data_IF_418248015646
#
_entry.id   IF_418248015646
#
_cell.length_a   1.000
_cell.length_b   1.000
_cell.length_c   1.000
_cell.angle_alpha   90.00
_cell.angle_beta   90.00
_cell.angle_gamma   90.00
#
_symmetry.space_group_name_H-M   'P 1'
#
loop_
_entity.id
_entity.type
_entity.pdbx_description
1 polymer ?
#
# COMPACT_ATOMS: atom_id res chain seq x y z
N UNK A 1 4.11 -2.00 -9.06
CA UNK A 1 4.37 -3.48 -9.46
C UNK A 1 3.60 -3.97 -9.89
N UNK A 2 4.38 -5.41 -10.27
CA UNK A 2 3.50 -6.36 -11.13
C UNK A 2 3.15 -7.08 -10.24
N UNK A 3 1.78 -7.74 -9.89
CA UNK A 3 1.77 -8.61 -8.93
C UNK A 3 2.03 -9.98 -9.32
N UNK A 4 2.78 -10.72 -8.38
CA UNK A 4 3.41 -12.02 -8.16
C UNK A 4 2.60 -13.28 -7.87
N UNK A 5 2.02 -12.87 -6.91
CA UNK A 5 1.11 -13.62 -5.80
C UNK A 5 -0.04 -12.65 -4.94
N UNK A 6 -0.92 -13.71 -4.75
CA UNK A 6 -2.50 -13.39 -4.22
C UNK A 6 -2.85 -14.20 -3.13
N UNK A 7 -2.55 -13.61 -1.88
CA UNK A 7 -2.72 -14.64 -0.51
C UNK A 7 -4.35 -14.30 -0.48
N UNK A 8 -4.80 -14.97 0.52
CA UNK A 8 -6.16 -14.40 1.39
C UNK A 8 -5.25 -13.66 2.80
N UNK A 9 -6.59 -12.71 3.41
CA UNK A 9 -5.96 -12.09 4.62
C UNK A 9 -5.37 -13.47 5.36
N UNK A 10 -5.76 -14.07 5.80
CA UNK A 10 -5.54 -15.28 6.50
C UNK A 10 -4.13 -15.35 6.28
N UNK A 11 -3.52 -16.16 4.80
CA UNK A 11 -2.20 -16.96 4.53
C UNK A 11 -1.13 -15.39 4.83
N UNK A 12 -1.86 -14.03 4.51
CA UNK A 12 -0.99 -12.88 4.69
C UNK A 12 -0.27 -12.98 5.96
N UNK A 13 -1.63 -12.87 7.16
CA UNK A 13 -1.39 -12.80 8.50
C UNK A 13 -0.38 -14.14 8.98
N UNK A 14 -1.05 -15.12 9.05
CA UNK A 14 0.19 -16.44 9.26
C UNK A 14 1.41 -16.97 8.88
N UNK A 15 1.93 -16.26 7.42
CA UNK A 15 3.13 -16.50 6.88
C UNK A 15 3.96 -15.73 7.97
N UNK A 16 5.01 -16.71 8.51
CA UNK A 16 6.27 -15.78 8.67
C UNK A 16 6.80 -14.72 8.11
N UNK A 17 7.04 -14.99 6.54
CA UNK A 17 7.84 -13.86 5.76
C UNK A 17 7.49 -12.45 5.81
N UNK A 18 6.02 -11.99 6.25
CA UNK A 18 5.28 -11.02 6.08
C UNK A 18 5.26 -10.23 8.05
N UNK A 19 5.72 -11.49 8.70
CA UNK A 19 5.42 -11.01 10.28
C UNK A 19 5.90 -9.48 10.46
N UNK A 20 6.94 -9.13 9.65
CA UNK A 20 7.80 -7.47 10.41
C UNK A 20 6.62 -6.72 9.23
N UNK A 21 5.62 -6.92 8.72
CA UNK A 21 4.50 -5.97 8.30
C UNK A 21 3.41 -5.74 8.97
N UNK A 22 3.07 -6.45 10.10
CA UNK A 22 1.97 -6.59 11.47
C UNK A 22 2.57 -4.98 12.07
N UNK A 23 1.57 -4.04 12.28
CA UNK A 23 1.94 -3.19 12.81
C UNK A 23 2.49 -3.28 14.67
N UNK A 24 3.58 -2.81 14.86
CA UNK A 24 4.45 -2.42 16.58
C UNK A 24 3.62 -1.07 16.99
N UNK A 25 2.83 -0.67 17.32
CA UNK A 25 2.81 1.01 17.92
C UNK A 25 3.43 1.83 18.67
N UNK A 26 4.25 0.47 19.62
CA UNK A 26 5.69 1.18 20.45
C UNK A 26 6.89 0.80 19.61
N UNK A 27 6.88 0.70 18.05
CA UNK A 27 7.79 0.18 17.50
C UNK A 27 8.26 1.79 17.06
N UNK A 28 9.26 1.24 15.83
CA UNK A 28 9.92 2.37 15.03
C UNK A 28 9.06 2.74 14.32
N UNK A 29 8.97 4.02 13.36
CA UNK A 29 8.27 4.82 12.43
C UNK A 29 7.52 3.98 11.66
N UNK A 30 8.49 2.71 10.61
CA UNK A 30 7.75 2.12 10.20
C UNK A 30 7.32 0.94 10.44
N UNK A 31 7.29 0.65 11.48
CA UNK A 31 6.82 -1.05 12.13
C UNK A 31 5.28 -0.04 12.83
N UNK A 32 4.97 1.12 13.06
CA UNK A 32 3.55 1.64 13.35
C UNK A 32 2.88 1.66 12.55
N UNK A 33 3.03 1.73 11.08
CA UNK A 33 2.72 1.70 10.24
C UNK A 33 2.04 0.16 9.43
N UNK A 34 2.70 -0.76 9.88
CA UNK A 34 2.45 -2.21 9.34
C UNK A 34 1.09 -2.13 8.40
N UNK A 35 1.60 -2.97 7.54
CA UNK A 35 0.06 -2.90 6.45
C UNK A 35 -0.68 -4.18 6.88
N UNK A 36 -0.55 -5.16 7.36
CA UNK A 36 -0.96 -6.66 7.78
C UNK A 36 -1.73 -6.54 9.26
N UNK A 37 -2.75 -5.83 9.02
CA UNK A 37 -3.83 -5.71 10.15
C UNK A 37 -5.13 -6.45 10.22
N UNK A 38 -5.25 -7.37 9.07
CA UNK A 38 -6.39 -7.68 8.57
C UNK A 38 -6.31 -9.36 8.82
N UNK A 39 -7.23 -10.13 9.74
CA UNK A 39 -7.31 -11.58 9.47
C UNK A 39 -8.47 -12.03 10.55
N UNK A 40 -8.75 -13.24 10.06
CA UNK A 40 -10.27 -13.89 11.06
C UNK A 40 -9.44 -14.99 11.92
N UNK A 41 -10.07 -14.68 13.06
CA UNK A 41 -9.70 -16.01 14.06
C UNK A 41 -10.07 -17.49 13.70
N UNK A 42 -9.27 -17.86 13.73
CA UNK A 42 -9.42 -19.61 13.30
C UNK A 42 -10.38 -20.22 14.39
N UNK A 43 -12.31 -20.42 13.77
CA UNK A 43 -12.81 -20.75 14.66
C UNK A 43 -14.07 -19.63 14.39
N UNK A 44 -14.00 -18.69 14.41
CA UNK A 44 -14.87 -17.66 14.80
C UNK A 44 -15.40 -17.13 13.27
N UNK A 45 -14.79 -16.88 12.29
CA UNK A 45 -14.76 -16.63 10.65
C UNK A 45 -15.23 -14.94 10.66
N UNK A 46 -14.75 -14.27 12.18
CA UNK A 46 -15.48 -12.77 12.45
C UNK A 46 -13.68 -11.98 11.82
N UNK A 47 -13.99 -11.26 11.11
CA UNK A 47 -12.92 -10.05 11.15
C UNK A 47 -12.29 -9.47 12.22
N UNK A 48 -10.72 -9.26 12.54
CA UNK A 48 -10.18 -9.08 13.47
C UNK A 48 -8.99 -7.70 12.86
N UNK A 49 -9.10 -6.28 13.58
CA UNK A 49 -7.69 -5.45 13.04
C UNK A 49 -7.28 -5.30 14.35
N UNK A 50 -5.99 -5.71 13.82
CA UNK A 50 -4.52 -5.19 14.31
C UNK A 50 -4.97 -3.72 14.87
N UNK A 51 -3.93 -3.41 15.97
CA UNK A 51 -4.22 -2.30 16.50
C UNK A 51 -3.00 -1.50 15.31
N UNK A 52 -3.62 -0.40 14.75
CA UNK A 52 -2.96 0.44 13.55
C UNK A 52 -3.17 2.14 13.53
N UNK A 53 -2.04 2.60 12.47
CA UNK A 53 -3.15 3.90 11.95
C UNK A 53 -4.00 3.92 11.34
N UNK A 54 -4.58 3.02 10.83
CA UNK A 54 -5.91 2.84 10.29
C UNK A 54 -7.18 2.47 11.74
N UNK A 55 -7.12 2.22 12.90
CA UNK A 55 -7.67 2.03 13.95
C UNK A 55 -8.22 3.03 14.76
N UNK A 56 -9.20 3.30 15.77
CA UNK A 56 -9.69 4.29 16.08
C UNK A 56 -8.41 4.62 17.14
N UNK A 57 -8.59 5.71 18.11
CA UNK A 57 -7.88 6.56 18.61
C UNK A 57 -7.30 5.65 19.91
N UNK A 58 -8.49 4.61 20.23
CA UNK A 58 -8.30 3.83 21.23
C UNK A 58 -7.75 2.29 21.02
N UNK A 59 -6.91 2.34 19.57
CA UNK A 59 -6.71 0.93 19.14
C UNK A 59 -7.89 0.20 18.56
N UNK A 60 -9.47 0.43 18.90
CA UNK A 60 -10.13 -0.70 18.74
C UNK A 60 -10.74 0.09 17.25
N UNK A 61 -10.92 -1.24 16.73
CA UNK A 61 -11.99 -1.74 15.21
C UNK A 61 -12.69 -0.43 14.62
N UNK A 62 -11.72 -0.01 13.41
CA UNK A 62 -12.92 1.11 12.22
C UNK A 62 -13.36 0.06 11.77
N UNK A 63 -14.91 -0.24 11.66
CA UNK A 63 -16.17 -0.98 10.92
C UNK A 63 -16.26 -0.70 9.78
N UNK A 64 -15.83 0.95 9.85
CA UNK A 64 -15.53 1.86 8.23
C UNK A 64 -14.87 1.31 7.61
N UNK A 65 -13.67 0.93 8.10
CA UNK A 65 -11.91 0.48 6.83
C UNK A 65 -12.42 -1.05 7.17
N UNK A 66 -12.37 -1.69 7.85
CA UNK A 66 -12.86 -2.99 8.03
C UNK A 66 -13.88 -3.39 6.88
N UNK A 67 -15.08 -3.04 7.04
CA UNK A 67 -15.84 -3.05 5.94
C UNK A 67 -15.63 -2.70 3.94
N UNK A 68 -15.01 -1.91 4.16
CA UNK A 68 -14.16 -1.24 3.10
C UNK A 68 -13.12 -2.67 2.69
N UNK A 69 -12.24 -2.86 2.90
CA UNK A 69 -10.69 -3.25 2.89
C UNK A 69 -10.83 -4.45 3.01
N UNK A 70 -11.81 -5.39 3.31
CA UNK A 70 -11.96 -6.76 3.54
C UNK A 70 -13.26 -7.25 2.27
N UNK A 71 -13.93 -6.68 1.89
CA UNK A 71 -15.04 -7.19 0.67
C UNK A 71 -14.10 -7.73 -0.41
N UNK A 72 -12.84 -8.28 -0.53
CA UNK A 72 -12.10 -9.32 -1.12
C UNK A 72 -10.92 -9.42 -0.48
N UNK A 73 -11.39 -11.24 -0.19
CA UNK A 73 -10.23 -12.06 0.44
C UNK A 73 -8.94 -11.26 -0.10
N UNK A 74 -8.14 -11.05 -0.62
CA UNK A 74 -6.96 -10.77 -1.52
C UNK A 74 -5.94 -9.56 -0.99
N UNK A 75 -4.72 -10.22 -0.73
CA UNK A 75 -3.90 -9.50 -0.32
C UNK A 75 -2.81 -9.73 -1.84
N UNK A 76 -2.33 -8.57 -2.40
CA UNK A 76 -1.53 -8.26 -3.47
C UNK A 76 -0.44 -8.79 -3.32
N UNK A 77 0.89 -9.52 -3.62
CA UNK A 77 2.77 -9.23 -3.29
C UNK A 77 3.12 -9.55 -4.80
N UNK A 78 4.31 -8.66 -4.73
CA UNK A 78 5.06 -8.93 -5.75
C UNK A 78 6.58 -8.56 -5.09
N UNK A 79 7.17 -9.89 -6.49
CA UNK A 79 8.67 -9.16 -6.12
C UNK A 79 9.47 -8.64 -7.35
N UNK A 80 8.66 -7.82 -8.33
CA UNK A 80 8.72 -6.81 -9.22
C UNK A 80 7.92 -5.45 -8.88
N UNK A 81 8.63 -4.55 -8.10
CA UNK A 81 8.05 -3.65 -8.04
C UNK A 81 8.69 -2.63 -7.97
N UNK A 82 8.98 -0.91 -8.20
CA UNK A 82 9.13 0.43 -8.06
C UNK A 82 8.82 1.05 -7.07
N UNK A 83 9.75 1.52 -6.17
CA UNK A 83 9.63 2.09 -5.14
C UNK A 83 10.47 3.27 -4.48
N UNK A 84 10.06 4.05 -5.37
CA UNK A 84 10.73 5.83 -5.46
C UNK A 84 10.89 6.44 -4.18
N UNK A 85 9.49 6.65 -3.21
CA UNK A 85 9.05 7.32 -2.18
C UNK A 85 9.47 8.92 -2.69
N UNK A 86 9.86 9.76 -1.66
CA UNK A 86 10.67 10.76 -1.59
C UNK A 86 11.91 11.03 -2.97
N UNK A 87 12.44 9.89 -3.48
CA UNK A 87 13.13 10.08 -4.65
C UNK A 87 12.63 9.72 -6.20
N UNK A 88 11.12 10.19 -6.08
CA UNK A 88 10.61 9.83 -7.22
C UNK A 88 11.01 10.66 -8.45
N UNK A 89 11.36 10.15 -9.41
CA UNK A 89 11.80 10.98 -10.85
C UNK A 89 10.57 11.51 -11.29
N UNK A 90 11.16 12.63 -12.22
CA UNK A 90 10.10 13.51 -12.79
C UNK A 90 9.42 12.19 -14.17
N UNK A 91 8.21 12.25 -14.63
CA UNK A 91 7.91 11.32 -15.21
C UNK A 91 8.20 12.43 -16.89
N UNK A 92 8.94 12.05 -17.60
CA UNK A 92 8.56 12.31 -19.18
C UNK A 92 7.45 13.00 -19.83
N UNK A 93 7.65 13.94 -20.07
CA UNK A 93 6.44 15.06 -20.89
C UNK A 93 5.50 14.07 -21.46
N UNK A 94 6.52 13.63 -23.01
CA UNK A 94 5.76 12.82 -24.33
C UNK A 94 4.98 11.50 -23.05
N UNK A 95 5.32 10.83 -22.12
CA UNK A 95 4.90 9.54 -21.83
C UNK A 95 3.42 10.15 -21.03
N UNK A 96 3.60 11.41 -20.27
CA UNK A 96 2.56 11.89 -19.49
C UNK A 96 1.41 12.27 -20.57
N UNK A 97 1.90 12.89 -21.61
CA UNK A 97 1.02 13.18 -22.84
C UNK A 97 0.37 12.27 -23.62
N UNK A 98 0.93 11.00 -23.76
CA UNK A 98 0.60 9.88 -24.50
C UNK A 98 -0.20 8.81 -23.55
N UNK A 99 -0.63 8.92 -22.19
CA UNK A 99 -1.20 8.64 -21.44
C UNK A 99 -2.65 9.36 -21.17
N UNK A 100 -2.31 10.80 -20.91
CA UNK A 100 -3.31 11.51 -21.43
C UNK A 100 -3.96 11.84 -19.75
N UNK A 101 -2.80 11.27 -19.00
CA UNK A 101 -3.04 11.29 -17.36
C UNK A 101 -3.41 12.95 -17.12
N UNK A 102 -4.24 12.98 -15.80
CA UNK A 102 -4.93 14.00 -15.19
C UNK A 102 -4.70 13.75 -13.52
N UNK A 103 -4.51 14.47 -13.20
CA UNK A 103 -4.11 14.49 -11.38
C UNK A 103 -5.62 14.56 -10.80
N UNK A 104 -6.94 13.27 -11.06
CA UNK A 104 -7.65 13.70 -10.29
C UNK A 104 -7.91 11.90 -9.29
N UNK A 105 -9.05 11.91 -7.92
CA UNK A 105 -9.11 10.70 -7.42
C UNK A 105 -9.75 9.84 -8.06
N UNK A 106 -9.66 8.51 -7.97
CA UNK A 106 -9.96 7.07 -7.81
C UNK A 106 -9.04 6.17 -8.84
N UNK A 107 -9.36 4.76 -9.28
CA UNK A 107 -8.23 4.25 -9.76
C UNK A 107 -8.46 4.16 -11.23
N UNK A 108 -7.85 4.16 -12.01
CA UNK A 108 -7.40 4.27 -13.66
C UNK A 108 -6.88 2.94 -14.26
N UNK A 109 -7.30 2.95 -15.24
CA UNK A 109 -6.69 1.62 -15.81
C UNK A 109 -6.12 2.00 -17.19
N UNK A 110 -5.37 1.42 -17.71
CA UNK A 110 -4.45 1.74 -19.36
C UNK A 110 -4.34 0.48 -20.45
N UNK A 111 -4.50 0.84 -21.18
CA UNK A 111 -4.29 -0.49 -22.25
C UNK A 111 -2.56 -0.61 -22.14
N UNK A 112 -2.03 -2.08 -21.90
CA UNK A 112 -0.81 -2.21 -21.97
C UNK A 112 -0.32 -1.98 -23.42
N UNK A 113 -1.06 -2.66 -24.52
CA UNK A 113 -0.78 -2.69 -25.71
C UNK A 113 -0.74 -1.31 -26.18
N UNK A 114 -1.03 -0.57 -26.01
CA UNK A 114 -1.43 1.19 -25.75
C UNK A 114 -0.82 2.48 -24.97
N UNK A 115 -0.49 3.31 -24.68
CA UNK A 115 0.29 4.28 -24.15
C UNK A 115 0.98 3.87 -22.82
N UNK A 116 0.07 2.67 -22.11
CA UNK A 116 1.00 2.58 -20.95
C UNK A 116 2.34 1.72 -20.85
N UNK A 117 2.50 1.12 -22.19
CA UNK A 117 3.80 0.21 -22.64
C UNK A 117 4.86 1.15 -22.59
N UNK A 118 4.24 2.79 -22.86
CA UNK A 118 5.71 3.50 -22.77
C UNK A 118 6.17 4.02 -21.52
N UNK A 119 5.57 3.69 -20.45
CA UNK A 119 5.51 4.30 -19.46
C UNK A 119 6.28 2.88 -18.84
N UNK A 120 5.91 1.59 -18.99
CA UNK A 120 6.45 0.26 -18.44
C UNK A 120 7.94 0.24 -19.12
N UNK A 121 8.06 0.22 -20.16
CA UNK A 121 9.01 0.14 -21.27
C UNK A 121 10.36 1.39 -20.49
N UNK A 122 10.30 2.82 -19.95
CA UNK A 122 10.71 3.63 -19.29
C UNK A 122 11.06 3.26 -17.97
N UNK A 123 10.29 2.76 -16.85
CA UNK A 123 10.47 2.33 -15.71
C UNK A 123 11.94 1.18 -15.81
N UNK A 124 11.44 0.38 -17.04
CA UNK A 124 12.50 -1.16 -17.36
C UNK A 124 13.56 -0.88 -17.97
N UNK A 125 14.13 0.04 -18.32
CA UNK A 125 15.39 1.12 -18.80
C UNK A 125 15.55 2.04 -18.29
N UNK A 126 15.58 3.04 -17.44
CA UNK A 126 15.93 4.32 -16.91
C UNK A 126 15.74 3.58 -15.15
N UNK A 127 14.62 2.85 -14.70
CA UNK A 127 14.80 3.07 -13.67
C UNK A 127 15.24 1.71 -12.62
N UNK A 128 15.62 0.78 -14.16
CA UNK A 128 16.50 -0.72 -13.35
C UNK A 128 16.94 -0.89 -13.15
N UNK A 129 17.72 0.21 -12.51
CA UNK A 129 19.05 -0.05 -11.21
C UNK A 129 18.25 -0.12 -9.92
N UNK A 130 17.04 0.53 -9.39
CA UNK A 130 16.29 0.77 -8.95
C UNK A 130 14.83 -0.46 -8.50
N UNK A 131 15.23 -1.53 -9.31
CA UNK A 131 14.09 -2.75 -8.77
C UNK A 131 14.31 -3.32 -7.86
N UNK A 132 13.32 -3.67 -7.10
CA UNK A 132 12.71 -4.46 -5.92
C UNK A 132 13.56 -4.05 -5.14
N UNK A 133 14.29 -2.51 -5.14
CA UNK A 133 14.80 -1.35 -3.97
C UNK A 133 13.48 -0.18 -3.38
N UNK A 134 13.94 0.05 -2.21
CA UNK A 134 13.69 1.27 -1.57
C UNK A 134 14.47 2.14 -2.31
N UNK A 135 14.18 3.57 -3.18
CA UNK A 135 14.69 4.14 -3.00
C UNK A 135 15.21 5.39 -2.54
N UNK A 136 13.82 5.60 -2.00
CA UNK A 136 13.68 6.83 -0.99
C UNK A 136 13.04 6.62 0.36
N UNK A 137 12.74 7.39 1.38
CA UNK A 137 11.63 7.45 2.53
C UNK A 137 10.37 7.80 1.64
N UNK A 138 8.85 7.45 2.51
CA UNK A 138 8.02 7.58 2.38
C UNK A 138 7.82 9.22 1.72
N UNK A 139 7.58 9.64 0.99
CA UNK A 139 6.87 11.23 0.62
C UNK A 139 6.61 11.97 1.89
N UNK A 140 5.50 11.11 2.91
CA UNK A 140 5.12 11.66 4.08
C UNK A 140 5.74 11.40 5.45
N UNK A 141 6.93 10.87 5.24
CA UNK A 141 6.74 10.30 6.49
C UNK A 141 7.14 10.58 7.83
N UNK A 142 7.48 11.64 7.79
CA UNK A 142 7.47 12.64 8.99
C UNK A 142 5.94 12.40 10.10
N UNK A 143 4.77 11.86 9.50
CA UNK A 143 3.29 11.62 9.99
C UNK A 143 3.55 10.19 10.65
N UNK A 144 4.06 9.27 10.02
CA UNK A 144 3.86 8.67 10.95
C UNK A 144 3.16 7.75 12.19
N UNK A 145 3.48 9.10 13.08
CA UNK A 145 2.68 8.81 14.36
C UNK A 145 1.51 8.93 14.73
N UNK A 146 0.49 9.65 13.61
CA UNK A 146 -0.70 10.54 13.97
C UNK A 146 -1.16 9.17 13.30
N UNK A 147 -2.66 9.24 13.68
CA UNK A 147 -4.03 8.12 12.95
C UNK A 147 -4.75 9.07 11.32
N UNK A 148 -5.42 8.56 10.98
CA UNK A 148 -6.28 8.61 9.57
C UNK A 148 -7.98 8.31 10.06
N UNK A 149 -8.53 9.36 10.87
CA UNK A 149 -9.75 9.80 10.58
C UNK A 149 -10.36 9.78 9.61
N UNK A 150 -11.05 9.07 8.80
CA UNK A 150 -12.45 8.65 8.04
C UNK A 150 -13.52 9.76 7.83
N UNK A 151 -14.34 9.61 9.32
CA UNK A 151 -15.07 11.56 9.89
C UNK A 151 -14.81 11.92 9.60
N UNK A 152 -13.45 12.92 9.56
CA UNK A 152 -13.02 14.01 9.79
C UNK A 152 -12.01 14.39 7.92
N UNK A 153 -11.98 13.37 7.47
CA UNK A 153 -10.88 13.00 6.57
C UNK A 153 -9.49 13.83 6.53
N UNK A 154 -8.98 13.42 7.74
CA UNK A 154 -7.82 14.05 8.31
C UNK A 154 -6.57 13.25 9.43
N UNK A 155 -5.50 13.40 8.77
CA UNK A 155 -4.60 13.35 10.26
C UNK A 155 -4.63 13.61 11.38
N UNK A 156 -5.38 12.85 12.28
CA UNK A 156 -5.21 13.57 13.49
C UNK A 156 -3.70 13.16 14.72
N UNK A 157 -3.46 14.23 15.07
CA UNK A 157 -1.95 13.97 16.37
C UNK A 157 -2.44 13.42 16.94
#
# INVERSE_FOLDING_TARGET
>A
MRVTEKLTFNDYWLNPVFHDKRPIRNGSKKMMVGDNIYHRDPGRQVWTQADSHHSNEDGSVNEHNLANDTQVDAVLVSNHFYYFGQAAPDLPPPIVKALGYKNKRGYRRFDLEGPARLLVDWLEEECKSLLNLVAGDPFDFSNSSARYSVATNRVTD
#
